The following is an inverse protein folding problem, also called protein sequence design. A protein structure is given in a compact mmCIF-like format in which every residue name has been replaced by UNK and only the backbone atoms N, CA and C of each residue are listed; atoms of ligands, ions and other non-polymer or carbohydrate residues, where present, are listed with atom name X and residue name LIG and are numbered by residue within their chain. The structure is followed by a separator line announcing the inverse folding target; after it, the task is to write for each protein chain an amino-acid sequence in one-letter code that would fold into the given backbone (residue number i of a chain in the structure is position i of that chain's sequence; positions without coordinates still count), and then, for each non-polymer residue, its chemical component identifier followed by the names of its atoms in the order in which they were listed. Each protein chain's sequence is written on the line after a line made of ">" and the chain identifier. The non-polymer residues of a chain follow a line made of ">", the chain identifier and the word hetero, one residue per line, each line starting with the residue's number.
data_IF_432189447536
#
_entry.id   IF_432189447536
#
_cell.length_a   1.000
_cell.length_b   1.000
_cell.length_c   1.000
_cell.angle_alpha   90.00
_cell.angle_beta   90.00
_cell.angle_gamma   90.00
#
_symmetry.space_group_name_H-M   'P 1'
#
loop_
_entity.id
_entity.type
_entity.pdbx_description
1 polymer ?
#
# COMPACT_ATOMS: atom_id res chain seq x y z
N UNK A 1 -6.66 -10.71 -10.15
CA UNK A 1 -6.52 -9.20 -9.94
C UNK A 1 -5.04 -9.29 -9.62
N UNK A 2 -4.18 -7.78 -10.37
CA UNK A 2 -3.08 -8.11 -10.40
C UNK A 2 -2.32 -6.56 -9.67
N UNK A 3 -1.50 -6.30 -9.15
CA UNK A 3 -0.92 -4.75 -8.67
C UNK A 3 0.50 -4.74 -9.61
N UNK A 4 1.14 -3.91 -10.61
CA UNK A 4 2.72 -3.71 -10.98
C UNK A 4 2.62 -2.62 -10.74
N UNK A 5 4.04 -2.31 -11.06
CA UNK A 5 4.51 -0.76 -11.15
C UNK A 5 5.93 -0.67 -12.21
N UNK A 6 5.65 0.00 -13.05
CA UNK A 6 6.80 0.80 -14.04
C UNK A 6 8.27 0.78 -12.70
N UNK A 7 8.00 1.43 -11.87
CA UNK A 7 8.84 1.81 -11.07
C UNK A 7 9.86 0.67 -11.01
N UNK A 8 9.11 -0.92 -10.34
CA UNK A 8 10.22 -1.68 -10.08
C UNK A 8 9.07 -3.14 -10.46
N UNK A 9 10.34 -4.26 -10.67
CA UNK A 9 9.54 -5.47 -10.64
C UNK A 9 9.23 -5.90 -9.45
N UNK A 10 8.06 -7.18 -9.29
CA UNK A 10 7.92 -7.89 -7.97
C UNK A 10 9.29 -8.48 -7.29
N UNK A 11 9.66 -8.75 -6.15
CA UNK A 11 10.90 -9.02 -5.58
C UNK A 11 12.33 -8.51 -5.55
N UNK A 12 12.43 -7.42 -6.56
CA UNK A 12 13.23 -6.79 -7.14
C UNK A 12 13.58 -5.25 -6.49
N UNK A 13 14.84 -4.60 -6.14
CA UNK A 13 14.85 -3.62 -5.45
C UNK A 13 14.28 -2.09 -6.11
N UNK A 14 13.42 -1.44 -4.70
CA UNK A 14 12.64 -0.69 -5.11
C UNK A 14 14.17 0.69 -5.01
N UNK A 15 13.61 1.75 -6.64
CA UNK A 15 14.75 3.03 -6.64
C UNK A 15 14.31 3.94 -5.59
N UNK A 16 15.76 4.35 -5.00
CA UNK A 16 16.43 5.12 -4.33
C UNK A 16 15.10 6.47 -4.13
N UNK A 17 14.91 6.97 -5.32
CA UNK A 17 13.85 8.28 -5.37
C UNK A 17 12.40 8.12 -5.08
N UNK A 18 12.08 6.56 -4.32
CA UNK A 18 10.95 6.32 -4.08
C UNK A 18 11.41 6.05 -2.14
N UNK A 19 12.24 6.65 -1.42
CA UNK A 19 12.81 6.00 -0.32
C UNK A 19 13.17 7.38 0.17
N UNK A 20 13.69 7.18 1.57
CA UNK A 20 14.31 8.08 2.43
C UNK A 20 15.34 8.73 2.12
N UNK A 21 16.18 7.73 1.08
CA UNK A 21 17.39 8.29 0.63
C UNK A 21 17.34 9.60 -0.94
N UNK A 22 16.32 9.43 -1.28
CA UNK A 22 15.61 10.16 -2.03
C UNK A 22 14.37 11.51 -1.97
N UNK A 23 13.44 11.46 -2.92
CA UNK A 23 12.72 12.36 -2.97
C UNK A 23 11.66 12.19 -2.67
N UNK A 24 11.56 10.54 -1.63
CA UNK A 24 10.86 9.86 -0.67
C UNK A 24 9.09 10.11 -1.45
N UNK A 25 8.94 9.98 -2.87
CA UNK A 25 7.68 9.96 -3.71
C UNK A 25 7.18 8.97 -3.96
N UNK A 26 6.11 8.34 -3.60
CA UNK A 26 5.30 7.20 -3.95
C UNK A 26 5.27 7.16 -5.21
N UNK A 27 5.73 5.47 -5.35
CA UNK A 27 5.97 4.70 -7.06
C UNK A 27 4.26 4.79 -7.64
N UNK A 28 4.36 4.76 -9.19
CA UNK A 28 2.93 4.45 -10.15
C UNK A 28 2.75 3.15 -10.15
N UNK A 29 1.38 2.64 -9.83
CA UNK A 29 0.83 1.34 -9.89
C UNK A 29 -0.25 0.98 -10.65
N UNK A 30 -0.17 -0.28 -11.53
CA UNK A 30 -1.05 -0.37 -12.60
C UNK A 30 -2.15 -1.66 -11.57
N UNK A 31 -3.27 -1.58 -11.78
CA UNK A 31 -4.17 -2.45 -11.64
C UNK A 31 -5.52 -3.21 -12.25
N UNK A 32 -5.09 -3.98 -11.97
CA UNK A 32 -5.56 -5.01 -13.59
C UNK A 32 -6.25 -6.12 -12.87
N UNK A 33 -7.62 -6.55 -13.51
CA UNK A 33 -8.38 -7.86 -13.46
C UNK A 33 -8.82 -7.43 -12.01
N UNK A 34 -9.82 -6.41 -11.54
CA UNK A 34 -10.31 -6.53 -10.58
C UNK A 34 -12.19 -7.06 -10.85
N UNK A 35 -12.23 -7.99 -9.62
CA UNK A 35 -13.45 -8.74 -9.80
C UNK A 35 -14.72 -7.83 -9.93
N UNK A 36 -15.55 -8.20 -11.40
CA UNK A 36 -16.87 -7.49 -11.46
C UNK A 36 -17.93 -7.17 -10.14
N UNK A 37 -17.88 -7.97 -9.07
CA UNK A 37 -18.50 -7.53 -8.30
C UNK A 37 -17.52 -6.52 -6.74
N UNK A 38 -16.58 -6.24 -7.10
CA UNK A 38 -16.01 -5.09 -6.25
C UNK A 38 -16.43 -3.51 -6.08
N UNK A 39 -16.64 -3.38 -4.72
CA UNK A 39 -17.17 -1.84 -4.65
C UNK A 39 -15.95 -1.17 -4.38
N UNK A 40 -14.98 -1.81 -3.18
CA UNK A 40 -13.76 -0.51 -3.45
C UNK A 40 -12.26 -1.48 -3.15
N UNK A 41 -11.67 -0.80 -3.45
CA UNK A 41 -10.37 -1.39 -2.81
C UNK A 41 -9.51 -0.73 -1.71
N UNK A 42 -8.50 -1.39 -1.34
CA UNK A 42 -7.95 -0.97 0.12
C UNK A 42 -6.41 -1.40 -0.29
N UNK A 43 -5.71 -0.47 -0.30
CA UNK A 43 -4.16 -0.29 -0.43
C UNK A 43 -3.52 -0.48 1.35
N UNK A 44 -2.48 -1.80 1.19
CA UNK A 44 -1.51 -1.31 2.07
C UNK A 44 -0.35 -1.53 2.19
N UNK A 45 0.65 -0.67 2.79
CA UNK A 45 1.85 -0.58 2.35
C UNK A 45 2.65 -1.15 3.66
N UNK A 46 3.34 -2.39 3.77
CA UNK A 46 4.18 -2.31 5.11
C UNK A 46 5.50 -3.55 4.62
N UNK A 47 5.93 -3.23 6.33
CA UNK A 47 7.59 -3.67 6.28
C UNK A 47 7.33 -4.94 7.76
N UNK A 48 7.67 -6.01 7.12
CA UNK A 48 7.40 -6.88 7.92
C UNK A 48 8.57 -7.42 8.34
N UNK A 49 9.41 -6.28 8.59
CA UNK A 49 11.47 -7.14 8.41
C UNK A 49 11.20 -5.65 9.33
N UNK A 50 10.75 -5.11 9.74
CA UNK A 50 11.18 -3.62 10.72
C UNK A 50 11.44 -4.04 12.41
N UNK A 51 12.50 -3.63 12.92
CA UNK A 51 12.32 -4.22 13.43
C UNK A 51 11.44 -3.60 14.56
N UNK A 52 11.41 -4.52 15.82
CA UNK A 52 10.14 -5.21 16.85
C UNK A 52 8.55 -5.50 16.55
N UNK A 53 8.78 -4.69 15.63
CA UNK A 53 6.76 -4.50 14.43
C UNK A 53 7.03 -4.87 13.49
N UNK A 54 5.83 -5.04 12.46
CA UNK A 54 5.54 -4.93 11.08
C UNK A 54 5.13 -3.11 11.21
N UNK A 55 6.09 -2.15 10.37
CA UNK A 55 5.68 -0.89 10.34
C UNK A 55 5.17 -0.67 9.03
N UNK A 56 3.85 0.30 9.01
CA UNK A 56 3.07 0.55 7.58
C UNK A 56 3.56 1.99 7.43
N UNK A 57 3.81 1.62 6.15
CA UNK A 57 4.46 2.77 5.09
C UNK A 57 2.95 3.30 5.13
N UNK A 58 1.96 2.95 4.17
CA UNK A 58 1.20 3.66 3.45
C UNK A 58 -0.28 2.98 3.41
N UNK A 59 -1.41 3.79 3.86
CA UNK A 59 -3.18 2.89 4.16
C UNK A 59 -3.87 3.92 3.35
N UNK A 60 -4.29 3.62 2.39
CA UNK A 60 -5.89 3.92 1.42
C UNK A 60 -6.80 3.13 1.54
N UNK A 61 -8.15 3.57 1.94
CA UNK A 61 -8.56 2.44 1.63
C UNK A 61 -10.59 3.07 0.68
N UNK A 62 -11.62 2.60 0.75
CA UNK A 62 -12.36 2.86 -0.40
C UNK A 62 -11.87 4.04 -1.94
N UNK A 63 -11.02 2.77 -1.51
CA UNK A 63 -10.45 3.46 -3.47
C UNK A 63 -11.78 2.70 -4.46
N UNK A 64 -12.28 3.57 -5.37
CA UNK A 64 -13.62 3.18 -6.30
C UNK A 64 -12.91 1.83 -6.94
N UNK A 65 -14.00 1.05 -7.31
CA UNK A 65 -12.99 -0.46 -7.91
C UNK A 65 -13.04 -0.14 -9.30
N UNK A 66 -13.00 1.09 -10.19
CA UNK A 66 -12.72 1.45 -11.23
C UNK A 66 -11.41 1.89 -11.55
N UNK A 67 -10.56 2.01 -10.37
CA UNK A 67 -9.27 2.57 -10.28
C UNK A 67 -8.10 2.25 -11.06
N UNK A 68 -7.59 2.23 -11.86
CA UNK A 68 -7.10 1.20 -12.99
C UNK A 68 -5.32 1.50 -12.69
N UNK A 69 -5.07 2.73 -12.33
CA UNK A 69 -3.76 3.27 -12.22
C UNK A 69 -3.60 4.33 -10.59
N UNK A 70 -2.62 4.30 -10.30
CA UNK A 70 -2.13 5.08 -9.36
C UNK A 70 -0.66 5.80 -9.70
N UNK A 71 -1.30 7.15 -9.60
CA UNK A 71 0.32 7.87 -10.49
C UNK A 71 1.61 8.18 -9.26
N UNK A 72 2.17 8.37 -10.03
CA UNK A 72 3.58 8.68 -8.92
C UNK A 72 3.50 9.87 -8.47
N UNK A 73 4.09 10.09 -7.23
CA UNK A 73 3.53 10.81 -6.19
C UNK A 73 1.83 11.55 -5.94
N UNK A 74 1.40 10.63 -5.82
CA UNK A 74 -0.41 11.24 -5.51
C UNK A 74 -0.76 10.08 -4.75
N UNK A 75 -2.24 10.61 -4.22
CA UNK A 75 -2.68 9.67 -3.35
C UNK A 75 -3.70 9.43 -4.36
N UNK A 76 -4.00 8.13 -4.33
CA UNK A 76 -5.42 7.39 -5.40
C UNK A 76 -6.70 7.81 -4.70
N UNK A 77 -7.47 8.17 -5.38
CA UNK A 77 -8.80 8.69 -4.79
C UNK A 77 -9.57 7.50 -3.89
N UNK A 78 -9.99 7.99 -2.54
CA UNK A 78 -10.27 7.52 -1.65
C UNK A 78 -9.73 7.96 0.13
N UNK A 79 -9.82 7.34 0.95
CA UNK A 79 -9.71 7.91 2.48
C UNK A 79 -8.51 7.19 2.81
N UNK A 80 -7.55 8.21 3.53
CA UNK A 80 -6.37 7.60 4.00
C UNK A 80 -6.29 7.61 5.42
N UNK A 81 -5.40 6.03 5.22
CA UNK A 81 -4.88 5.80 7.16
C UNK A 81 -4.22 5.92 8.15
N UNK A 82 -3.94 5.56 8.89
CA UNK A 82 -2.71 6.17 9.47
C UNK A 82 -1.98 5.59 9.31
N UNK A 83 -0.15 5.65 9.53
CA UNK A 83 0.76 4.99 8.93
C UNK A 83 1.39 4.72 10.14
N UNK A 84 2.73 4.03 10.69
CA UNK A 84 3.37 3.96 11.39
C UNK A 84 3.89 5.22 12.50
N UNK A 85 3.90 6.17 11.38
CA UNK A 85 4.77 7.76 11.71
C UNK A 85 3.69 7.93 12.71
N UNK A 86 2.67 7.70 12.73
CA UNK A 86 1.20 8.61 13.20
C UNK A 86 0.65 9.50 12.64
N UNK A 87 0.88 9.41 11.33
CA UNK A 87 0.35 10.47 10.16
C UNK A 87 -0.32 9.83 8.71
N UNK A 88 -1.10 10.04 7.66
CA UNK A 88 -1.52 9.82 6.87
C UNK A 88 -0.71 9.96 5.74
N UNK A 89 -0.87 9.12 4.69
CA UNK A 89 0.59 9.77 3.40
C UNK A 89 1.30 8.18 3.71
N UNK A 90 2.03 8.32 2.25
CA UNK A 90 3.21 7.79 1.74
C UNK A 90 4.41 7.80 3.14
N UNK A 91 4.91 7.27 3.06
CA UNK A 91 6.22 6.92 3.81
C UNK A 91 7.19 5.85 3.45
N UNK A 92 8.80 6.49 2.48
CA UNK A 92 8.99 5.45 1.88
C UNK A 92 9.88 4.39 2.90
N UNK A 93 10.46 3.69 2.09
CA UNK A 93 11.76 2.81 2.81
C UNK A 93 13.04 3.58 3.17
N UNK A 94 12.97 3.04 4.76
CA UNK A 94 14.16 3.60 5.25
C UNK A 94 14.53 2.39 6.15
N UNK A 95 14.84 1.33 6.16
CA UNK A 95 15.87 0.35 6.98
C UNK A 95 16.70 0.71 7.47
N UNK A 96 16.75 0.82 9.01
CA UNK A 96 18.12 1.15 9.85
C UNK A 96 19.29 0.46 9.43
N UNK A 97 19.02 -0.61 8.79
CA UNK A 97 20.05 -2.09 8.91
C UNK A 97 19.70 -2.74 7.51
N UNK A 98 20.07 -3.43 6.99
CA UNK A 98 20.23 -4.62 6.25
C UNK A 98 19.32 -4.17 5.46
N UNK A 99 19.00 -5.49 4.52
CA UNK A 99 17.60 -5.09 2.94
C UNK A 99 16.22 -5.75 4.14
N UNK A 100 15.54 -4.57 3.74
CA UNK A 100 14.01 -5.32 4.05
C UNK A 100 12.74 -5.40 3.06
N UNK A 101 11.98 -5.92 3.27
CA UNK A 101 10.93 -6.11 2.45
C UNK A 101 9.75 -5.00 2.69
N UNK A 102 9.30 -4.86 1.61
CA UNK A 102 8.04 -3.49 1.92
C UNK A 102 7.22 -4.39 0.35
N UNK A 103 5.90 -4.59 1.08
CA UNK A 103 5.05 -5.17 0.56
C UNK A 103 3.70 -4.13 0.20
N UNK A 104 3.47 -3.96 -0.97
CA UNK A 104 2.18 -3.44 -1.63
C UNK A 104 1.16 -4.46 -1.30
N UNK A 105 -0.05 -4.49 -0.61
CA UNK A 105 -1.24 -5.26 -0.94
C UNK A 105 -2.00 -4.47 -0.96
N UNK A 106 -3.01 -5.39 -1.98
CA UNK A 106 -4.03 -4.73 -2.77
C UNK A 106 -5.31 -5.64 -2.54
N UNK A 107 -6.67 -5.13 -1.98
CA UNK A 107 -7.60 -6.09 -1.50
C UNK A 107 -8.93 -5.66 -2.27
N UNK A 108 -9.64 -6.33 -3.10
CA UNK A 108 -10.83 -6.37 -3.36
C UNK A 108 -11.85 -6.80 -2.65
N UNK A 109 -12.93 -5.41 -2.29
CA UNK A 109 -13.90 -5.45 -0.89
C UNK A 109 -14.98 -5.57 -1.66
N UNK A 110 -16.27 -6.26 -0.96
CA UNK A 110 -17.85 -6.53 -1.79
C UNK A 110 -18.72 -5.41 -1.24
N UNK A 111 -17.40 -4.14 -0.31
CA UNK A 111 -18.67 -3.31 0.20
C UNK A 111 -17.37 -2.08 0.24
N UNK A 112 -18.24 -0.52 0.87
CA UNK A 112 -17.34 0.21 1.00
C UNK A 112 -17.28 0.61 2.84
N UNK A 113 -16.15 0.72 3.08
CA UNK A 113 -15.76 0.59 4.50
C UNK A 113 -16.37 2.08 5.51
N UNK A 114 -17.01 1.72 6.56
CA UNK A 114 -17.36 2.93 7.10
C UNK A 114 -16.64 3.67 8.22
N UNK A 115 -15.60 3.63 7.59
CA UNK A 115 -14.03 4.44 8.46
C UNK A 115 -13.61 5.55 8.01
N UNK A 116 -13.42 6.32 9.50
CA UNK A 116 -13.09 7.50 9.11
C UNK A 116 -11.85 7.67 8.67
N UNK A 117 -11.13 9.46 8.15
CA UNK A 117 -10.09 9.48 7.58
C UNK A 117 -9.41 9.74 8.89
N UNK A 118 -7.85 8.69 8.88
CA UNK A 118 -7.02 8.42 9.80
C UNK A 118 -7.16 7.66 11.03
N UNK A 119 -7.79 6.30 10.44
CA UNK A 119 -8.48 4.84 10.82
C UNK A 119 -7.05 4.11 10.42
N UNK A 120 -6.85 3.78 11.84
CA UNK A 120 -5.55 2.55 11.95
C UNK A 120 -5.51 1.49 11.06
N UNK A 121 -4.35 0.37 11.00
CA UNK A 121 -4.32 -0.84 10.49
C UNK A 121 -4.98 -1.87 10.90
N UNK A 122 -5.57 -1.78 12.07
CA UNK A 122 -6.07 -2.78 13.28
C UNK A 122 -7.29 -2.38 12.66
N UNK A 123 -8.03 -0.68 12.75
CA UNK A 123 -9.18 -1.35 12.29
C UNK A 123 -9.60 -1.29 11.45
N UNK A 124 -8.65 -0.85 10.72
CA UNK A 124 -9.03 -1.05 9.03
C UNK A 124 -9.14 -2.87 8.41
N UNK A 125 -8.33 -3.65 9.53
CA UNK A 125 -8.16 -5.00 8.69
C UNK A 125 -9.55 -5.55 9.47
N UNK A 126 -10.02 -5.02 10.99
CA UNK A 126 -11.14 -5.45 11.08
C UNK A 126 -12.38 -5.50 10.78
N UNK A 127 -12.67 -4.22 9.75
CA UNK A 127 -13.81 -3.99 9.64
C UNK A 127 -13.62 -4.89 7.84
N UNK A 128 -12.91 -4.93 7.09
CA UNK A 128 -12.59 -6.13 5.97
C UNK A 128 -13.25 -7.63 6.10
N UNK A 129 -12.77 -8.17 7.46
CA UNK A 129 -13.26 -9.08 7.64
C UNK A 129 -14.37 -9.71 7.25
N UNK A 130 -14.77 -11.01 6.20
CA UNK A 130 -15.61 -11.14 5.74
C UNK A 130 -16.37 -10.54 4.23
N UNK A 131 -15.24 -9.00 3.95
CA UNK A 131 -15.78 -8.77 2.81
C UNK A 131 -14.67 -8.59 1.83
N UNK A 132 -13.59 -9.44 2.02
CA UNK A 132 -12.63 -9.62 1.03
C UNK A 132 -13.18 -10.50 0.04
N UNK A 133 -13.15 -10.12 -1.12
CA UNK A 133 -13.06 -11.26 -2.85
C UNK A 133 -12.08 -11.34 -3.29
N UNK A 134 -11.04 -10.62 -3.22
CA UNK A 134 -9.62 -11.15 -3.63
C UNK A 134 -8.70 -10.33 -3.45
N UNK A 135 -7.17 -10.66 -3.82
CA UNK A 135 -6.38 -10.05 -2.88
C UNK A 135 -5.03 -10.15 -4.45
N UNK A 136 -4.32 -9.08 -3.96
CA UNK A 136 -2.88 -9.05 -4.81
C UNK A 136 -2.04 -8.30 -4.24
N UNK A 137 -0.60 -8.68 -4.29
CA UNK A 137 0.68 -8.29 -3.73
C UNK A 137 1.99 -7.76 -4.79
N UNK A 138 2.83 -6.40 -4.34
CA UNK A 138 3.47 -6.30 -5.24
C UNK A 138 4.52 -6.24 -3.87
N UNK A 139 5.93 -6.33 -4.20
CA UNK A 139 6.86 -6.93 -3.00
C UNK A 139 7.81 -6.22 -3.85
N UNK A 140 8.90 -5.24 -2.74
CA UNK A 140 9.85 -4.80 -3.53
C UNK A 140 10.91 -4.83 -2.35
N UNK A 141 12.34 -4.46 -2.29
CA UNK A 141 13.21 -4.97 -1.47
C UNK A 141 13.95 -3.49 -1.35
N UNK A 142 14.70 -3.12 -0.10
CA UNK A 142 15.49 -1.83 -0.51
C UNK A 142 16.71 -2.21 0.96
N UNK A 143 17.70 -1.28 0.72
CA UNK A 143 19.08 -1.68 1.55
C UNK A 143 19.17 -0.15 1.42
N UNK A 144 19.50 0.50 2.60
CA UNK A 144 20.37 2.10 2.29
C UNK A 144 21.71 1.77 1.92
N UNK A 145 21.92 3.23 1.36
CA UNK A 145 22.95 3.33 0.35
C UNK A 145 24.25 3.83 1.66
#
# INVERSE_FOLDING_TARGET
>A
MKITSPAFQHTKEIPSEYTCDGSDTSPEFNIEDVPEDTKSLVLINDDPDAPGRTWDHWIVFNIPSHVTKIEKGKEPEGVAGTNSWGRTGYGGPCPPSGTHRYIFKLYALDTYLDLEEGSTKEELEASMVGHIIDSAELMGTYKRR
#
